data_IF_728461954578
#
_entry.id   IF_728461954578
#
_cell.length_a   1.000
_cell.length_b   1.000
_cell.length_c   1.000
_cell.angle_alpha   90.00
_cell.angle_beta   90.00
_cell.angle_gamma   90.00
#
_symmetry.space_group_name_H-M   'P 1'
#
loop_
_entity.id
_entity.type
_entity.pdbx_description
1 polymer ?
#
# COMPACT_ATOMS: atom_id res chain seq x y z
N UNK A 1 22.45 3.69 7.87
CA UNK A 1 21.23 4.23 6.78
C UNK A 1 19.89 3.95 7.52
N UNK A 2 19.88 3.57 8.57
CA UNK A 2 18.52 3.60 9.68
C UNK A 2 19.04 4.84 10.53
N UNK A 3 19.67 5.82 10.88
CA UNK A 3 19.79 6.74 11.66
C UNK A 3 20.09 7.88 10.53
N UNK A 4 20.18 7.91 9.12
CA UNK A 4 20.29 8.98 8.27
C UNK A 4 18.46 8.44 7.96
N UNK A 5 17.95 7.60 7.39
CA UNK A 5 16.43 8.08 7.40
C UNK A 5 16.01 8.50 8.97
N UNK A 6 16.04 8.05 10.15
CA UNK A 6 15.44 9.22 11.41
C UNK A 6 15.93 10.55 11.26
N UNK A 7 17.49 10.98 10.94
CA UNK A 7 17.85 12.31 11.10
C UNK A 7 16.96 12.98 9.87
N UNK A 8 16.49 12.42 8.66
CA UNK A 8 16.00 12.91 7.63
C UNK A 8 14.84 13.10 7.82
N UNK A 9 14.00 12.19 8.20
CA UNK A 9 12.31 12.28 8.93
C UNK A 9 12.30 13.65 9.84
N UNK A 10 13.08 13.34 10.64
CA UNK A 10 13.34 14.69 11.96
C UNK A 10 13.26 15.74 11.28
N UNK A 11 14.15 15.95 10.44
CA UNK A 11 14.24 17.10 9.52
C UNK A 11 13.20 18.15 8.75
N UNK A 12 12.26 16.79 8.45
CA UNK A 12 10.97 17.14 7.22
C UNK A 12 9.84 17.45 8.63
N UNK A 13 9.97 16.80 9.89
CA UNK A 13 9.34 17.42 10.74
C UNK A 13 8.89 18.82 11.36
N UNK A 14 10.82 18.97 11.60
CA UNK A 14 11.33 20.57 11.82
C UNK A 14 10.69 21.65 10.99
N UNK A 15 10.70 20.82 9.79
CA UNK A 15 10.19 21.78 8.15
C UNK A 15 8.44 21.85 7.87
N UNK A 16 7.86 21.03 9.11
CA UNK A 16 6.22 20.79 8.63
C UNK A 16 5.80 20.03 7.71
N UNK A 17 6.78 19.24 7.55
CA UNK A 17 6.59 18.10 6.41
C UNK A 17 7.12 16.66 6.63
N UNK A 18 6.21 15.71 6.13
CA UNK A 18 6.74 14.21 6.17
C UNK A 18 7.53 13.88 5.30
N UNK A 19 8.20 13.03 5.36
CA UNK A 19 9.26 12.26 4.49
C UNK A 19 8.57 11.97 3.24
N UNK A 20 8.49 12.92 2.02
CA UNK A 20 7.88 12.72 1.00
C UNK A 20 7.92 11.25 -0.10
N UNK A 21 6.58 10.87 -0.65
CA UNK A 21 6.09 10.19 -1.05
C UNK A 21 5.45 9.92 -2.59
N UNK A 22 6.26 9.51 -3.52
CA UNK A 22 6.21 9.63 -4.81
C UNK A 22 5.22 8.34 -5.33
N UNK A 23 3.63 8.42 -5.91
CA UNK A 23 3.60 6.75 -6.60
C UNK A 23 3.49 7.32 -8.22
N UNK A 24 4.11 6.43 -8.84
CA UNK A 24 4.10 6.80 -10.42
C UNK A 24 3.32 5.61 -10.59
N UNK A 25 2.50 5.89 -11.64
CA UNK A 25 1.35 5.18 -12.64
C UNK A 25 1.84 4.87 -13.93
N UNK A 26 3.39 4.18 -13.89
CA UNK A 26 3.96 3.88 -15.64
C UNK A 26 3.55 3.74 -16.82
N UNK A 27 2.17 2.67 -16.44
CA UNK A 27 1.05 2.23 -17.17
C UNK A 27 -0.18 2.12 -16.98
N UNK A 28 -1.39 1.87 -17.70
CA UNK A 28 -2.20 1.51 -17.36
C UNK A 28 -2.66 -0.07 -17.91
N UNK A 29 -1.55 -0.25 -19.33
CA UNK A 29 -1.82 -1.94 -19.53
C UNK A 29 -1.75 -3.05 -18.26
N UNK A 30 -2.71 -3.96 -18.69
CA UNK A 30 -2.52 -4.71 -17.48
C UNK A 30 -2.81 -6.73 -17.94
N UNK A 31 -2.60 -8.08 -17.78
CA UNK A 31 -2.98 -8.62 -18.21
C UNK A 31 -4.02 -9.67 -17.29
N UNK A 32 -4.51 -9.04 -16.09
CA UNK A 32 -5.07 -9.72 -15.23
C UNK A 32 -6.75 -9.29 -15.25
N UNK A 33 -7.77 -10.27 -14.36
CA UNK A 33 -8.78 -10.20 -14.73
C UNK A 33 -9.49 -9.57 -13.91
N UNK A 34 -9.17 -9.36 -12.14
CA UNK A 34 -9.42 -8.61 -11.57
C UNK A 34 -10.90 -8.23 -11.49
N UNK A 35 -11.86 -8.40 -10.92
CA UNK A 35 -13.19 -7.77 -10.79
C UNK A 35 -12.80 -6.08 -10.03
N UNK A 36 -11.83 -6.56 -8.69
CA UNK A 36 -11.67 -5.08 -8.24
C UNK A 36 -11.37 -4.15 -8.69
N UNK A 37 -10.35 -4.31 -9.83
CA UNK A 37 -9.67 -3.49 -10.34
C UNK A 37 -10.24 -2.53 -11.48
N UNK A 38 -10.17 -1.29 -11.89
CA UNK A 38 -10.66 -0.96 -13.31
C UNK A 38 -9.79 -0.88 -14.43
N UNK A 39 -8.44 -1.06 -13.87
CA UNK A 39 -7.09 -1.59 -15.15
C UNK A 39 -7.29 -2.88 -15.38
N UNK A 40 -7.94 -3.67 -15.32
CA UNK A 40 -8.07 -5.11 -15.59
C UNK A 40 -8.14 -4.93 -17.31
N UNK A 41 -7.85 -6.39 -17.90
CA UNK A 41 -7.22 -6.79 -19.25
C UNK A 41 -9.04 -6.78 -19.99
N UNK A 42 -10.28 -6.83 -19.28
CA UNK A 42 -11.48 -6.93 -19.87
C UNK A 42 -12.29 -5.44 -19.87
N UNK A 43 -11.34 -4.41 -19.35
CA UNK A 43 -11.95 -3.01 -19.62
C UNK A 43 -11.36 -2.42 -20.80
N UNK A 44 -12.50 -2.02 -20.89
CA UNK A 44 -12.60 -1.41 -22.97
C UNK A 44 -11.92 0.38 -23.09
N UNK A 45 -11.23 0.83 -22.46
CA UNK A 45 -10.00 1.73 -22.80
C UNK A 45 -8.59 1.86 -23.58
N UNK A 46 -8.19 2.71 -24.30
CA UNK A 46 -7.05 2.66 -24.80
C UNK A 46 -6.11 3.06 -23.68
N UNK A 47 -5.01 2.13 -23.95
CA UNK A 47 -3.83 1.94 -22.73
C UNK A 47 -2.89 2.91 -23.23
N UNK A 48 -1.97 2.90 -21.68
CA UNK A 48 -1.23 3.94 -21.63
C UNK A 48 0.06 3.53 -21.15
N UNK A 49 1.20 4.35 -21.71
CA UNK A 49 2.30 3.92 -20.71
C UNK A 49 3.51 5.16 -20.69
N UNK A 50 3.80 5.84 -19.91
CA UNK A 50 5.10 7.13 -19.70
C UNK A 50 5.60 6.19 -20.31
N UNK A 51 6.90 7.66 -21.04
CA UNK A 51 8.21 7.44 -21.59
C UNK A 51 9.49 7.48 -20.16
N UNK A 52 10.30 6.68 -20.40
CA UNK A 52 11.15 6.73 -19.47
C UNK A 52 11.50 8.57 -19.24
N UNK A 53 11.91 9.10 -20.31
CA UNK A 53 11.99 10.07 -20.14
C UNK A 53 11.35 10.94 -19.33
N UNK A 54 10.16 11.05 -18.96
CA UNK A 54 8.79 11.68 -18.58
C UNK A 54 8.93 10.58 -17.32
N UNK A 55 9.33 9.64 -17.08
CA UNK A 55 9.81 9.04 -15.31
C UNK A 55 11.00 9.63 -15.08
N UNK A 56 11.53 9.65 -15.55
CA UNK A 56 13.47 10.13 -15.16
C UNK A 56 13.54 11.55 -14.42
N UNK A 57 12.03 12.59 -15.71
CA UNK A 57 12.07 14.07 -14.90
C UNK A 57 11.38 13.92 -13.84
N UNK A 58 10.08 13.21 -13.53
CA UNK A 58 9.67 12.72 -11.99
C UNK A 58 10.69 12.75 -10.68
N UNK A 59 10.98 11.45 -11.36
CA UNK A 59 13.06 10.61 -10.53
C UNK A 59 13.63 12.16 -10.00
N UNK A 60 13.82 12.89 -10.72
CA UNK A 60 15.16 13.37 -10.66
C UNK A 60 14.74 14.81 -9.83
N UNK A 61 12.85 15.62 -10.12
CA UNK A 61 12.54 16.31 -9.20
C UNK A 61 12.22 15.91 -7.94
N UNK A 62 11.92 14.69 -7.87
CA UNK A 62 11.49 13.85 -6.59
C UNK A 62 12.67 13.79 -5.44
N UNK A 63 13.57 13.83 -6.12
CA UNK A 63 15.27 13.56 -5.40
C UNK A 63 15.69 15.09 -4.74
N UNK A 64 15.44 15.90 -5.85
CA UNK A 64 15.78 17.42 -6.10
C UNK A 64 14.84 18.09 -4.41
N UNK A 65 13.86 17.53 -4.92
CA UNK A 65 12.74 18.28 -3.13
C UNK A 65 12.56 17.73 -2.36
N UNK A 66 13.78 16.06 -2.24
CA UNK A 66 13.96 15.76 -0.95
C UNK A 66 13.21 14.53 -0.87
N UNK A 67 11.81 13.98 -1.65
CA UNK A 67 11.62 13.07 -1.56
C UNK A 67 11.87 11.69 -0.72
N UNK A 68 11.94 10.31 0.13
CA UNK A 68 12.23 9.27 0.12
C UNK A 68 11.48 8.23 -0.20
N UNK A 69 10.55 8.19 -0.76
CA UNK A 69 10.19 6.94 -1.34
C UNK A 69 9.43 7.20 -2.71
N UNK A 70 9.70 6.26 -3.61
CA UNK A 70 9.22 5.90 -4.84
C UNK A 70 8.58 4.76 -5.18
N UNK A 71 7.10 4.33 -5.52
CA UNK A 71 7.09 3.28 -5.39
C UNK A 71 6.24 3.08 -7.22
N UNK A 72 6.92 2.66 -8.28
CA UNK A 72 6.16 2.21 -9.63
C UNK A 72 4.92 1.27 -9.87
N UNK A 73 4.19 1.80 -9.88
CA UNK A 73 2.80 0.96 -9.92
C UNK A 73 2.19 0.98 -11.42
N UNK A 74 1.39 0.73 -11.54
CA UNK A 74 0.35 0.56 -12.99
C UNK A 74 -0.81 -0.74 -12.82
N UNK A 75 -1.31 -1.03 -14.16
CA UNK A 75 -1.60 -2.20 -14.84
C UNK A 75 -0.86 -3.55 -13.98
N UNK A 76 0.13 -3.74 -14.82
CA UNK A 76 0.77 -4.63 -14.40
C UNK A 76 2.63 -4.14 -14.88
N UNK A 77 3.49 -3.46 -13.74
CA UNK A 77 4.58 -3.67 -14.36
C UNK A 77 5.59 -4.08 -14.60
N UNK A 78 5.24 -5.15 -14.43
CA UNK A 78 6.55 -6.59 -14.90
C UNK A 78 6.08 -6.64 -16.66
N UNK A 79 4.99 -6.58 -17.28
CA UNK A 79 5.42 -6.33 -18.45
C UNK A 79 6.42 -5.61 -19.02
N UNK A 80 6.47 -4.62 -18.39
CA UNK A 80 7.80 -3.69 -19.13
C UNK A 80 8.99 -3.38 -18.70
N UNK A 81 9.41 -4.67 -17.44
CA UNK A 81 10.43 -5.66 -16.72
C UNK A 81 11.64 -4.60 -17.19
N UNK A 82 12.47 -4.40 -18.56
CA UNK A 82 13.29 -4.29 -18.80
C UNK A 82 13.93 -2.43 -18.38
N UNK A 83 12.44 -1.63 -18.66
CA UNK A 83 12.30 -0.21 -18.44
C UNK A 83 11.98 0.10 -16.57
N UNK A 84 11.23 -1.30 -16.05
CA UNK A 84 11.15 -0.84 -14.65
C UNK A 84 12.45 -1.00 -13.96
N UNK A 85 13.03 -1.68 -14.21
CA UNK A 85 14.99 -2.04 -14.08
C UNK A 85 15.47 -1.10 -13.99
N UNK A 86 15.38 0.08 -15.29
CA UNK A 86 16.40 1.08 -15.51
C UNK A 86 15.40 2.27 -14.65
N UNK A 87 14.31 2.60 -14.68
CA UNK A 87 13.49 3.03 -13.49
C UNK A 87 13.93 2.84 -12.07
N UNK A 88 14.16 2.15 -11.81
CA UNK A 88 14.68 1.65 -9.87
C UNK A 88 16.32 1.99 -9.93
N UNK A 89 16.87 1.51 -10.82
CA UNK A 89 18.16 1.87 -11.00
C UNK A 89 18.90 3.70 -10.98
N UNK A 90 17.78 4.25 -11.91
CA UNK A 90 17.45 5.73 -12.22
C UNK A 90 17.20 6.29 -10.97
N UNK A 91 16.10 5.86 -10.02
CA UNK A 91 15.69 6.33 -8.60
C UNK A 91 16.95 6.07 -7.60
N UNK A 92 17.71 4.98 -7.44
CA UNK A 92 18.84 4.69 -6.58
C UNK A 92 19.47 5.91 -6.81
N UNK A 93 20.24 6.21 -8.03
CA UNK A 93 21.30 7.13 -8.52
C UNK A 93 21.03 8.39 -8.25
N UNK A 94 19.27 8.85 -8.17
CA UNK A 94 19.29 10.13 -7.44
C UNK A 94 19.31 10.32 -6.38
N UNK A 95 19.63 9.30 -5.66
CA UNK A 95 19.46 9.26 -4.38
C UNK A 95 18.18 8.94 -2.99
N UNK A 96 17.40 8.34 -3.77
CA UNK A 96 16.08 7.84 -3.42
C UNK A 96 15.94 6.59 -2.46
N UNK A 97 15.90 6.96 -1.40
CA UNK A 97 16.43 5.76 -0.22
C UNK A 97 15.10 4.36 -0.28
N UNK A 98 13.93 4.57 -0.29
CA UNK A 98 13.10 3.56 -0.49
C UNK A 98 12.42 3.42 -1.85
N UNK A 99 12.65 2.13 -2.74
CA UNK A 99 11.77 2.06 -3.69
C UNK A 99 11.22 1.20 -3.63
N UNK A 100 10.19 0.92 -4.66
CA UNK A 100 9.28 0.01 -4.41
C UNK A 100 8.57 -0.62 -5.53
N UNK A 101 8.29 -1.32 -5.89
CA UNK A 101 7.34 -2.09 -7.37
C UNK A 101 6.44 -3.35 -6.66
N UNK A 102 5.72 -3.34 -7.35
CA UNK A 102 4.91 -5.26 -7.33
C UNK A 102 4.88 -5.56 -8.61
N UNK A 103 3.92 -6.59 -8.41
CA UNK A 103 3.56 -7.31 -9.61
C UNK A 103 1.84 -7.99 -9.13
N UNK A 104 1.17 -8.49 -10.29
CA UNK A 104 -0.02 -8.85 -9.90
C UNK A 104 -0.21 -10.60 -9.81
N UNK A 105 1.19 -11.18 -9.99
CA UNK A 105 1.76 -12.45 -10.39
C UNK A 105 2.10 -13.34 -11.16
N UNK A 106 1.53 -12.63 -12.54
CA UNK A 106 1.34 -13.69 -13.63
C UNK A 106 2.88 -14.65 -14.53
N UNK A 107 3.68 -13.69 -13.71
CA UNK A 107 4.91 -14.43 -14.02
C UNK A 107 5.44 -15.58 -13.10
N UNK A 108 4.54 -15.75 -12.48
CA UNK A 108 4.67 -17.41 -11.64
C UNK A 108 3.88 -18.49 -12.14
N UNK A 109 2.92 -18.00 -12.68
CA UNK A 109 2.23 -19.41 -13.79
C UNK A 109 3.29 -20.43 -14.27
N UNK A 110 2.51 -21.52 -14.01
CA UNK A 110 2.80 -22.87 -14.96
C UNK A 110 4.17 -23.03 -14.47
N UNK A 111 4.73 -23.56 -12.92
CA UNK A 111 4.85 -23.66 -11.75
C UNK A 111 5.51 -25.01 -12.18
N UNK A 112 5.16 -25.99 -13.05
CA UNK A 112 5.16 -27.30 -13.56
C UNK A 112 6.10 -27.43 -14.69
N UNK A 113 6.13 -26.02 -15.55
CA UNK A 113 7.03 -26.07 -16.78
C UNK A 113 8.34 -26.27 -16.58
N UNK A 114 9.13 -26.92 -17.25
CA UNK A 114 10.53 -26.81 -17.28
C UNK A 114 10.72 -25.36 -17.92
N UNK A 115 11.66 -24.61 -17.08
CA UNK A 115 12.54 -23.16 -17.29
C UNK A 115 11.97 -22.71 -16.22
N UNK A 116 10.68 -22.98 -15.25
CA UNK A 116 10.03 -22.19 -14.27
C UNK A 116 11.50 -21.32 -12.99
N UNK A 117 12.17 -22.50 -12.79
CA UNK A 117 13.02 -21.76 -11.77
C UNK A 117 13.97 -20.92 -12.46
N UNK A 118 14.35 -21.55 -13.74
CA UNK A 118 15.51 -20.64 -14.32
C UNK A 118 14.68 -18.97 -14.54
N UNK A 119 13.30 -18.97 -14.87
CA UNK A 119 12.64 -17.98 -15.06
C UNK A 119 12.99 -17.09 -13.56
N UNK A 120 12.63 -17.64 -12.94
CA UNK A 120 12.19 -16.96 -11.60
C UNK A 120 13.52 -16.39 -10.94
N UNK A 121 14.78 -17.11 -10.94
CA UNK A 121 15.98 -16.74 -11.10
C UNK A 121 16.70 -15.30 -11.18
N UNK A 122 16.51 -15.55 -13.05
CA UNK A 122 16.74 -14.31 -13.80
C UNK A 122 15.45 -13.00 -13.19
N UNK A 123 14.45 -13.60 -12.84
CA UNK A 123 13.74 -12.24 -12.17
C UNK A 123 14.35 -11.73 -10.75
N UNK A 124 14.56 -12.57 -9.83
CA UNK A 124 14.94 -12.30 -8.81
C UNK A 124 16.35 -11.46 -8.65
N UNK A 125 17.28 -12.26 -9.73
CA UNK A 125 18.33 -11.30 -9.70
C UNK A 125 18.84 -9.91 -10.66
N UNK A 126 17.55 -9.78 -11.54
CA UNK A 126 17.07 -8.52 -12.16
C UNK A 126 16.73 -7.85 -11.02
N UNK A 127 16.19 -7.72 -10.03
CA UNK A 127 16.06 -7.19 -8.99
C UNK A 127 16.69 -6.88 -8.03
N UNK A 128 17.32 -8.30 -7.50
CA UNK A 128 18.27 -8.23 -6.79
C UNK A 128 19.62 -7.28 -7.01
N UNK A 129 19.86 -6.70 -8.41
CA UNK A 129 21.12 -5.71 -9.04
C UNK A 129 20.63 -4.47 -8.79
N UNK A 130 19.36 -4.56 -8.64
CA UNK A 130 18.62 -2.95 -8.11
C UNK A 130 18.64 -1.92 -6.69
N UNK A 131 18.80 -1.07 -6.53
CA UNK A 131 18.47 -0.66 -5.38
C UNK A 131 16.97 -0.78 -4.77
N UNK A 132 16.48 -1.35 -4.82
CA UNK A 132 14.81 -1.72 -4.31
C UNK A 132 14.95 -2.39 -3.50
N UNK A 133 13.42 -1.76 -2.53
CA UNK A 133 13.37 -2.10 -1.00
C UNK A 133 12.58 -3.02 -0.92
N UNK A 134 11.22 -2.66 -1.96
CA UNK A 134 10.27 -3.53 -1.34
C UNK A 134 9.78 -3.93 -2.27
N UNK A 135 9.28 -5.37 -2.71
CA UNK A 135 8.77 -6.22 -4.22
C UNK A 135 7.56 -6.36 -3.44
N UNK A 136 6.03 -6.24 -4.17
CA UNK A 136 4.71 -6.86 -3.39
C UNK A 136 4.53 -7.71 -4.40
N UNK A 137 4.09 -8.97 -4.11
CA UNK A 137 2.68 -10.14 -4.97
C UNK A 137 1.72 -9.62 -4.64
N UNK A 138 0.69 -9.79 -5.16
CA UNK A 138 -0.77 -9.38 -4.78
C UNK A 138 -1.03 -10.35 -4.09
N UNK A 139 -2.19 -10.71 -3.48
CA UNK A 139 -2.78 -11.91 -2.78
C UNK A 139 -4.17 -11.07 -2.37
N UNK A 140 -5.45 -11.87 -2.87
CA UNK A 140 -6.58 -11.21 -2.40
C UNK A 140 -7.57 -12.37 -1.63
N UNK A 141 -7.64 -12.85 -1.66
CA UNK A 141 -8.17 -14.20 -1.02
C UNK A 141 -7.27 -15.18 0.04
N UNK A 142 -7.59 -15.57 0.94
CA UNK A 142 -6.71 -16.78 1.71
C UNK A 142 -7.06 -18.07 0.78
N UNK A 143 -8.08 -18.13 0.09
CA UNK A 143 -8.53 -19.60 -0.64
C UNK A 143 -7.33 -19.44 -1.67
N UNK A 144 -6.85 -20.00 -2.31
CA UNK A 144 -5.82 -20.10 -3.61
C UNK A 144 -6.34 -20.05 -4.47
N UNK A 145 -7.62 -20.54 -4.38
CA UNK A 145 -8.87 -21.11 -6.30
C UNK A 145 -9.62 -19.93 -6.26
N UNK A 146 -9.82 -19.19 -4.90
CA UNK A 146 -10.65 -17.85 -5.05
C UNK A 146 -9.84 -16.93 -5.55
N UNK A 147 -8.62 -16.29 -5.14
CA UNK A 147 -7.58 -15.79 -5.62
C UNK A 147 -6.90 -15.67 -7.09
N UNK A 148 -7.04 -17.35 -7.29
CA UNK A 148 -6.79 -17.42 -8.61
C UNK A 148 -7.65 -17.48 -9.76
N UNK A 149 -9.02 -17.69 -9.55
CA UNK A 149 -10.17 -17.41 -10.41
C UNK A 149 -10.50 -15.93 -10.22
N UNK A 150 -10.37 -14.91 -9.21
CA UNK A 150 -10.88 -13.73 -9.06
C UNK A 150 -9.24 -12.80 -11.00
N UNK A 151 -8.58 -13.35 -10.24
CA UNK A 151 -6.76 -12.72 -11.18
C UNK A 151 -6.97 -13.04 -12.49
N UNK A 152 -7.88 -14.51 -12.78
CA UNK A 152 -7.46 -15.10 -14.17
C UNK A 152 -6.29 -15.28 -14.61
N UNK A 153 -5.34 -15.78 -13.29
CA UNK A 153 -3.96 -16.63 -12.90
C UNK A 153 -3.99 -18.09 -12.35
N UNK A 154 -4.30 -18.94 -13.14
CA UNK A 154 -4.28 -20.62 -12.72
C UNK A 154 -3.07 -20.78 -12.12
N UNK A 155 -2.84 -21.26 -11.20
CA UNK A 155 -1.47 -21.92 -10.49
C UNK A 155 -0.73 -20.90 -10.12
N UNK A 156 -1.23 -19.90 -9.73
CA UNK A 156 0.05 -18.49 -9.64
C UNK A 156 0.58 -19.03 -8.23
N UNK A 157 -0.39 -19.20 -7.22
CA UNK A 157 -0.47 -19.34 -6.01
C UNK A 157 0.83 -20.52 -5.46
N UNK A 158 0.95 -21.80 -6.22
CA UNK A 158 1.83 -23.03 -6.36
C UNK A 158 3.07 -22.07 -6.95
N UNK A 159 2.66 -21.23 -7.75
CA UNK A 159 4.19 -20.66 -8.22
C UNK A 159 4.73 -19.92 -7.29
N UNK A 160 3.83 -19.43 -7.23
CA UNK A 160 4.72 -18.03 -5.81
C UNK A 160 5.47 -18.65 -4.61
N UNK A 161 4.37 -19.94 -4.59
CA UNK A 161 5.38 -21.13 -2.62
C UNK A 161 6.49 -21.57 -3.69
N UNK A 162 6.68 -21.48 -4.86
CA UNK A 162 8.46 -21.98 -5.42
C UNK A 162 8.82 -21.26 -5.48
N UNK A 163 8.20 -19.74 -5.83
CA UNK A 163 9.30 -18.65 -6.41
C UNK A 163 9.65 -17.84 -5.00
N UNK A 164 9.40 -18.48 -3.93
CA UNK A 164 9.86 -17.08 -2.71
C UNK A 164 11.19 -17.83 -2.15
N UNK A 165 11.28 -19.03 -1.91
CA UNK A 165 12.55 -19.54 -1.82
C UNK A 165 14.01 -18.90 -2.61
N UNK A 166 13.29 -19.02 -3.87
CA UNK A 166 14.42 -18.24 -5.17
C UNK A 166 14.39 -16.65 -4.84
N UNK A 167 13.80 -16.39 -3.95
CA UNK A 167 14.01 -14.26 -4.35
C UNK A 167 14.48 -14.54 -2.97
N UNK A 168 14.26 -15.15 -1.63
CA UNK A 168 14.95 -15.46 -0.43
C UNK A 168 16.65 -15.43 -0.94
N UNK A 169 16.80 -16.36 -1.22
CA UNK A 169 18.03 -16.97 -1.74
C UNK A 169 19.02 -15.40 -2.78
N UNK A 170 18.34 -14.96 -3.40
CA UNK A 170 19.13 -13.41 -3.63
C UNK A 170 18.90 -12.54 -2.84
N UNK A 171 18.54 -12.42 -1.58
CA UNK A 171 18.23 -11.26 -0.61
C UNK A 171 17.28 -10.35 -1.17
N UNK A 172 16.23 -11.14 -1.28
CA UNK A 172 14.94 -10.25 -1.24
C UNK A 172 13.96 -11.16 -1.01
N UNK A 173 13.29 -10.13 -0.31
CA UNK A 173 11.81 -10.55 0.61
C UNK A 173 10.67 -10.09 0.50
N UNK A 174 9.64 -10.51 -0.63
CA UNK A 174 8.95 -10.15 -1.25
C UNK A 174 7.54 -10.08 -0.20
N UNK A 175 6.54 -8.71 0.13
CA UNK A 175 5.77 -8.75 0.89
C UNK A 175 4.57 -9.64 0.05
N UNK A 176 3.64 -10.62 0.67
CA UNK A 176 2.20 -10.35 0.19
C UNK A 176 1.34 -9.16 0.41
N UNK A 177 0.47 -8.43 -0.37
CA UNK A 177 -0.24 -7.25 -1.01
C UNK A 177 -1.33 -7.79 -1.06
N UNK A 178 -2.51 -7.69 0.19
CA UNK A 178 -4.15 -8.17 0.56
C UNK A 178 -4.49 -6.67 -0.51
N UNK A 179 -5.51 -7.45 -1.39
CA UNK A 179 -6.22 -6.19 -2.05
C UNK A 179 -8.26 -6.46 -0.89
N UNK A 180 -8.18 -5.89 -0.07
CA UNK A 180 -9.11 -6.53 0.64
C UNK A 180 -10.00 -6.45 -0.08
N UNK A 181 -11.02 -7.67 -0.29
CA UNK A 181 -12.43 -7.47 -0.84
C UNK A 181 -13.19 -8.66 -0.04
N UNK A 182 -14.48 -8.90 -0.57
CA UNK A 182 -15.46 -9.45 -0.06
C UNK A 182 -15.38 -11.26 -0.12
N UNK A 183 -14.53 -11.21 -1.00
CA UNK A 183 -13.93 -13.07 -1.25
C UNK A 183 -12.66 -13.19 -0.11
N UNK A 184 -12.47 -12.93 0.29
CA UNK A 184 -11.26 -12.32 1.12
C UNK A 184 -11.08 -14.18 2.15
N UNK A 185 -11.97 -14.75 2.47
CA UNK A 185 -12.39 -16.47 3.23
C UNK A 185 -12.98 -16.90 2.53
N UNK A 186 -12.96 -16.75 1.01
CA UNK A 186 -13.18 -18.02 0.34
C UNK A 186 -14.57 -17.89 -0.33
N UNK A 187 -15.58 -16.92 0.67
CA UNK A 187 -17.16 -16.55 0.01
C UNK A 187 -17.12 -16.31 -1.61
N UNK A 188 -18.85 -17.15 -2.22
CA UNK A 188 -18.25 -16.42 -3.62
C UNK A 188 -19.47 -15.14 -3.65
N UNK A 189 -19.05 -13.88 -3.48
CA UNK A 189 -20.13 -12.40 -3.49
C UNK A 189 -20.79 -12.43 -4.76
N UNK A 190 -20.95 -13.34 -5.58
CA UNK A 190 -22.19 -13.71 -6.27
C UNK A 190 -23.64 -14.06 -5.97
N UNK A 191 -23.37 -15.04 -4.65
CA UNK A 191 -24.46 -15.12 -4.07
C UNK A 191 -24.71 -14.13 -2.74
N UNK A 192 -23.70 -13.01 -3.12
CA UNK A 192 -24.32 -11.80 -2.15
C UNK A 192 -25.01 -10.80 -2.24
N UNK A 193 -26.22 -10.59 -2.34
CA UNK A 193 -27.48 -9.83 -2.27
C UNK A 193 -27.77 -10.22 -0.75
N UNK A 194 -27.67 -11.11 -0.06
CA UNK A 194 -27.69 -10.86 1.41
C UNK A 194 -26.74 -10.66 2.21
N UNK A 195 -26.64 -8.99 2.27
CA UNK A 195 -25.92 -8.19 3.32
C UNK A 195 -25.94 -9.08 5.08
N UNK A 196 -24.68 -9.84 5.60
CA UNK A 196 -24.45 -10.27 6.78
C UNK A 196 -24.56 -9.21 7.53
N UNK A 197 -25.50 -10.08 9.03
CA UNK A 197 -25.97 -9.20 9.93
C UNK A 197 -24.56 -8.53 10.20
N UNK A 198 -24.13 -7.23 11.10
CA UNK A 198 -22.80 -6.66 11.55
C UNK A 198 -21.90 -7.44 12.15
N UNK A 199 -22.44 -8.61 13.03
CA UNK A 199 -22.16 -9.62 13.93
C UNK A 199 -21.29 -10.52 13.30
N UNK A 200 -21.93 -11.20 12.37
CA UNK A 200 -21.59 -12.10 11.14
C UNK A 200 -20.57 -11.66 10.27
N UNK A 201 -20.76 -10.24 9.96
CA UNK A 201 -19.68 -9.38 9.11
C UNK A 201 -18.34 -9.78 9.38
N UNK A 202 -18.66 -8.63 11.14
CA UNK A 202 -17.28 -8.68 11.79
C UNK A 202 -16.47 -10.07 12.14
N UNK A 203 -17.24 -11.32 12.11
CA UNK A 203 -16.86 -12.79 12.68
C UNK A 203 -16.22 -13.14 11.23
N UNK A 204 -16.74 -13.39 10.09
CA UNK A 204 -16.01 -13.97 8.69
C UNK A 204 -14.81 -12.63 8.17
N UNK A 205 -14.74 -11.26 8.54
CA UNK A 205 -13.22 -10.77 8.10
C UNK A 205 -12.55 -10.98 9.12
N UNK A 206 -12.68 -10.89 10.07
CA UNK A 206 -11.51 -11.53 11.68
C UNK A 206 -11.21 -12.25 11.18
N UNK A 207 -11.99 -13.63 11.09
CA UNK A 207 -11.44 -15.14 10.37
C UNK A 207 -10.62 -15.10 9.17
N UNK A 208 -11.02 -14.36 8.13
CA UNK A 208 -10.38 -13.97 6.80
C UNK A 208 -9.27 -13.73 6.92
N UNK A 209 -9.03 -12.49 8.05
CA UNK A 209 -7.41 -12.06 7.98
C UNK A 209 -6.58 -12.66 9.00
N UNK A 210 -7.28 -13.93 9.69
CA UNK A 210 -6.30 -14.83 10.26
C UNK A 210 -6.13 -15.99 9.52
N UNK A 211 -6.84 -16.01 8.57
CA UNK A 211 -6.62 -17.19 7.32
C UNK A 211 -5.68 -16.46 6.74
N UNK A 212 -6.03 -15.78 5.93
CA UNK A 212 -4.88 -14.88 4.94
C UNK A 212 -3.72 -14.67 5.49
N UNK A 213 -3.31 -14.22 6.99
CA UNK A 213 -2.30 -14.20 7.31
C UNK A 213 -1.23 -15.46 7.65
N UNK A 214 -2.11 -16.28 8.70
CA UNK A 214 -1.76 -18.00 7.79
C UNK A 214 -1.06 -18.84 6.41
N UNK A 215 -2.37 -18.06 5.63
CA UNK A 215 -1.49 -18.49 4.28
C UNK A 215 -0.01 -18.05 3.75
N UNK A 216 -0.20 -16.53 4.11
CA UNK A 216 1.39 -15.74 3.67
C UNK A 216 1.74 -16.43 4.19
N UNK A 217 2.40 -16.58 5.74
CA UNK A 217 3.47 -17.62 6.08
C UNK A 217 3.76 -19.05 5.84
N UNK A 218 2.79 -19.49 5.17
CA UNK A 218 2.86 -21.06 5.17
C UNK A 218 3.30 -20.88 3.44
N UNK A 219 3.11 -19.86 2.69
CA UNK A 219 3.10 -19.95 1.66
C UNK A 219 5.01 -19.26 1.17
N UNK A 220 5.40 -18.84 2.58
CA UNK A 220 7.06 -18.38 2.64
C UNK A 220 7.18 -16.69 3.18
N UNK A 221 6.01 -16.35 2.94
CA UNK A 221 6.06 -14.43 2.68
C UNK A 221 6.70 -14.32 3.90
N UNK A 222 7.19 -12.91 3.64
CA UNK A 222 7.73 -12.41 5.58
C UNK A 222 7.39 -11.23 5.62
N UNK A 223 6.76 -10.36 5.37
CA UNK A 223 6.08 -8.98 5.40
C UNK A 223 4.55 -9.17 4.41
N UNK A 224 3.44 -8.52 4.83
CA UNK A 224 2.80 -8.34 4.62
C UNK A 224 1.99 -7.26 4.81
N UNK A 225 1.57 -6.39 3.17
CA UNK A 225 0.36 -4.94 3.43
C UNK A 225 -0.98 -5.24 2.98
N UNK A 226 -2.22 -4.23 3.87
CA UNK A 226 -3.21 -4.49 3.19
C UNK A 226 -4.02 -3.72 2.17
N UNK A 227 -4.36 -3.62 1.11
CA UNK A 227 -4.61 -2.48 0.46
C UNK A 227 -6.14 -2.40 0.97
N UNK A 228 -7.01 -1.22 1.05
CA UNK A 228 -8.21 -0.91 1.67
C UNK A 228 -9.12 -1.14 0.56
N UNK A 229 -10.47 -1.14 1.17
CA UNK A 229 -11.00 -1.51 -0.05
C UNK A 229 -11.22 -0.11 -1.39
N UNK A 230 -10.69 -0.37 -2.09
CA UNK A 230 -10.63 0.47 -3.03
C UNK A 230 -12.22 1.24 -4.16
N UNK A 231 -12.59 1.51 -3.08
CA UNK A 231 -14.19 2.02 -3.66
C UNK A 231 -14.59 3.16 -3.35
N UNK A 232 -15.11 4.14 -4.28
CA UNK A 232 -16.16 5.41 -3.85
C UNK A 232 -17.04 4.79 -3.43
N UNK A 233 -18.01 4.98 -2.68
CA UNK A 233 -19.72 4.70 -2.39
C UNK A 233 -20.16 5.65 -3.40
N UNK A 234 -21.45 5.43 -4.05
CA UNK A 234 -22.35 6.01 -5.19
C UNK A 234 -23.00 7.01 -3.94
N UNK A 235 -22.80 8.02 -4.06
CA UNK A 235 -23.71 9.56 -3.18
C UNK A 235 -22.16 10.24 -2.30
N UNK A 236 -21.16 9.68 -1.67
CA UNK A 236 -20.03 9.94 -1.26
C UNK A 236 -18.99 10.79 -2.29
N UNK A 237 -19.42 10.75 -3.71
CA UNK A 237 -18.91 11.46 -4.43
C UNK A 237 -19.27 13.12 -4.48
N UNK A 238 -19.65 13.27 -3.65
CA UNK A 238 -20.24 15.03 -3.91
C UNK A 238 -19.18 15.46 -2.91
N UNK A 239 -18.23 15.10 -2.54
CA UNK A 239 -17.58 15.45 -1.55
C UNK A 239 -15.75 15.79 -2.65
N UNK A 240 -15.55 15.70 -3.85
CA UNK A 240 -14.89 15.47 -4.49
C UNK A 240 -13.66 14.81 -4.57
N UNK A 241 -14.16 13.75 -4.55
CA UNK A 241 -13.41 12.32 -4.56
C UNK A 241 -13.65 11.99 -6.33
N UNK A 242 -12.85 11.98 -6.94
CA UNK A 242 -12.85 11.64 -8.20
C UNK A 242 -11.57 10.81 -8.35
N UNK A 243 -11.44 9.10 -8.92
CA UNK A 243 -10.89 8.53 -9.52
C UNK A 243 -9.29 9.12 -10.64
N UNK A 244 -8.17 9.20 -10.33
CA UNK A 244 -7.16 9.44 -10.90
C UNK A 244 -7.11 8.70 -12.22
N UNK A 245 -6.84 6.89 -11.68
CA UNK A 245 -7.04 5.74 -12.79
C UNK A 245 -8.55 4.98 -12.46
N UNK A 246 -8.61 4.24 -13.49
CA UNK A 246 -9.76 3.56 -13.58
C UNK A 246 -10.14 2.17 -12.69
N UNK A 247 -9.39 2.79 -11.46
CA UNK A 247 -9.11 1.61 -10.13
C UNK A 247 -9.61 1.34 -9.39
N UNK A 248 -11.27 2.35 -9.05
CA UNK A 248 -12.17 2.13 -8.35
C UNK A 248 -12.88 1.16 -8.95
N UNK A 249 -12.96 -0.16 -8.96
CA UNK A 249 -14.35 -0.78 -9.59
C UNK A 249 -15.85 -0.38 -8.84
N UNK A 250 -16.77 -0.23 -9.68
CA UNK A 250 -17.77 -0.40 -9.25
C UNK A 250 -18.43 -1.89 -8.90
N UNK A 251 -17.55 -2.33 -8.52
CA UNK A 251 -18.01 -4.33 -8.33
C UNK A 251 -18.42 -3.82 -7.01
N UNK A 252 -19.33 -4.71 -7.07
CA UNK A 252 -19.92 -4.86 -5.60
C UNK A 252 -19.08 -5.82 -4.67
N UNK A 253 -18.15 -6.74 -5.32
CA UNK A 253 -16.71 -6.93 -4.44
C UNK A 253 -16.19 -6.58 -3.76
N UNK A 254 -15.98 -5.11 -3.76
CA UNK A 254 -15.47 -3.91 -3.46
C UNK A 254 -16.37 -3.11 -2.37
N UNK A 255 -17.19 -3.03 -2.76
CA UNK A 255 -18.38 -2.38 -2.21
C UNK A 255 -18.60 -1.98 -0.76
N UNK A 256 -17.94 -1.70 -0.26
CA UNK A 256 -18.55 -1.11 1.30
C UNK A 256 -19.39 -0.01 1.62
N UNK A 257 -20.41 -0.57 2.50
CA UNK A 257 -21.09 0.70 3.43
C UNK A 257 -19.83 1.15 4.10
N UNK A 258 -20.58 2.35 5.16
CA UNK A 258 -19.48 3.11 6.34
C UNK A 258 -18.90 2.04 6.95
N UNK A 259 -20.55 1.68 7.76
CA UNK A 259 -20.31 0.73 8.91
C UNK A 259 -20.17 -0.81 8.61
N UNK A 260 -19.93 -1.41 7.76
CA UNK A 260 -19.17 -2.60 6.75
C UNK A 260 -17.41 -1.74 6.88
N UNK A 261 -17.05 -1.07 6.43
CA UNK A 261 -15.93 -0.41 6.61
C UNK A 261 -15.39 -0.22 8.15
N UNK A 262 -16.24 -0.07 9.01
CA UNK A 262 -16.16 0.14 10.25
C UNK A 262 -15.58 -1.11 11.11
N UNK A 263 -16.19 -1.90 10.90
CA UNK A 263 -16.23 -3.41 11.29
C UNK A 263 -15.01 -4.26 10.48
N UNK A 264 -14.69 -3.27 9.42
CA UNK A 264 -13.61 -4.45 8.55
C UNK A 264 -12.40 -4.18 9.51
N UNK A 265 -12.68 -2.31 9.20
CA UNK A 265 -11.10 -2.21 9.79
C UNK A 265 -10.85 -2.61 11.17
N UNK A 266 -11.84 -2.68 12.05
CA UNK A 266 -11.79 -3.43 13.74
C UNK A 266 -11.21 -4.77 13.57
N UNK A 267 -12.09 -5.62 12.81
CA UNK A 267 -11.52 -6.94 12.69
C UNK A 267 -10.18 -7.03 12.15
N UNK A 268 -9.57 -6.33 11.06
CA UNK A 268 -8.16 -6.37 10.68
C UNK A 268 -7.53 -5.92 12.10
N UNK A 269 -7.72 -4.84 12.89
CA UNK A 269 -7.00 -4.16 14.18
C UNK A 269 -6.82 -4.93 15.11
N UNK A 270 -7.66 -6.29 15.22
CA UNK A 270 -7.72 -6.91 15.85
C UNK A 270 -7.09 -8.31 15.66
N UNK A 271 -7.20 -8.35 14.35
CA UNK A 271 -6.31 -9.86 14.22
C UNK A 271 -4.78 -9.64 14.16
N UNK A 272 -4.13 -8.23 13.78
CA UNK A 272 -3.05 -8.19 13.64
C UNK A 272 -1.86 -8.75 14.95
N UNK A 273 -2.01 -8.31 16.04
CA UNK A 273 -1.45 -8.40 17.26
C UNK A 273 -1.18 -10.54 16.95
N UNK A 274 -1.98 -11.12 16.54
CA UNK A 274 -1.78 -12.79 17.27
C UNK A 274 -0.17 -12.88 15.92
N UNK A 275 0.00 -12.58 14.16
CA UNK A 275 0.72 -12.50 13.61
C UNK A 275 2.08 -11.38 14.06
N UNK A 276 2.26 -10.41 14.87
CA UNK A 276 3.39 -9.88 14.17
C UNK A 276 4.15 -10.29 14.83
N UNK A 277 4.27 -11.48 15.37
CA UNK A 277 5.77 -12.16 15.97
C UNK A 277 6.09 -13.14 15.03
N UNK A 278 5.19 -13.43 13.67
CA UNK A 278 5.55 -14.47 12.90
C UNK A 278 6.19 -14.07 11.57
N UNK A 279 5.33 -12.66 11.17
CA UNK A 279 5.43 -12.14 9.76
C UNK A 279 5.00 -10.37 10.18
N UNK A 280 5.92 -9.81 9.44
CA UNK A 280 6.06 -8.37 9.41
C UNK A 280 4.75 -7.63 8.91
N UNK A 281 3.88 -7.20 9.13
CA UNK A 281 3.09 -6.42 8.82
C UNK A 281 3.09 -5.05 8.60
N UNK A 282 2.82 -4.41 7.15
CA UNK A 282 3.38 -3.16 7.23
C UNK A 282 1.81 -1.93 7.82
N UNK A 283 0.39 -2.77 8.06
CA UNK A 283 -0.53 -1.67 8.11
C UNK A 283 -0.46 -1.37 9.55
N UNK A 284 -0.58 -0.15 10.02
CA UNK A 284 -0.15 0.28 11.32
C UNK A 284 -1.66 0.16 11.85
N UNK A 285 -1.91 -0.25 13.35
CA UNK A 285 -3.26 -0.44 14.02
C UNK A 285 -3.68 1.23 14.47
N UNK A 286 -2.33 1.75 14.67
CA UNK A 286 -3.19 3.43 15.03
C UNK A 286 -3.85 4.05 13.83
N UNK A 287 -3.56 3.86 12.79
CA UNK A 287 -4.25 3.82 11.25
C UNK A 287 -5.85 3.19 11.02
N UNK A 288 -5.72 2.54 11.67
CA UNK A 288 -7.35 1.64 11.59
C UNK A 288 -8.02 1.97 13.06
N UNK A 289 -7.45 2.13 13.74
CA UNK A 289 -8.42 3.04 15.11
C UNK A 289 -9.09 4.19 14.89
N UNK A 290 -7.64 4.65 13.96
CA UNK A 290 -8.85 6.33 13.54
C UNK A 290 -9.59 6.22 12.31
N UNK A 291 -9.52 5.41 11.24
CA UNK A 291 -10.34 5.28 10.18
C UNK A 291 -11.91 4.45 10.87
N UNK A 292 -11.56 3.85 11.68
CA UNK A 292 -12.65 3.09 12.51
C UNK A 292 -13.96 4.26 13.43
N UNK A 293 -12.92 5.15 14.33
CA UNK A 293 -13.25 5.90 14.68
C UNK A 293 -14.32 7.20 13.79
N UNK A 294 -13.62 7.62 12.62
CA UNK A 294 -14.00 8.58 11.58
C UNK A 294 -14.99 7.74 10.49
N UNK A 295 -15.18 6.49 10.59
CA UNK A 295 -16.49 5.91 9.91
C UNK A 295 -17.80 5.98 10.63
N UNK A 296 -17.63 5.69 12.48
CA UNK A 296 -18.42 5.51 13.17
C UNK A 296 -18.47 6.86 13.86
N UNK A 297 -18.14 8.07 13.40
CA UNK A 297 -18.53 9.61 13.70
C UNK A 297 -17.86 9.20 15.44
N UNK A 298 -16.93 8.78 15.78
CA UNK A 298 -16.57 8.97 17.17
C UNK A 298 -15.14 10.40 17.07
N UNK A 299 -14.92 11.02 18.01
CA UNK A 299 -13.55 12.02 18.45
C UNK A 299 -12.92 10.66 18.86
N UNK A 300 -11.44 10.94 19.14
CA UNK A 300 -11.16 12.85 18.48
C UNK A 300 -10.87 12.22 16.97
N UNK A 301 -10.99 13.25 15.55
CA UNK A 301 -10.92 13.20 14.80
C UNK A 301 -9.69 12.43 14.29
N UNK A 302 -9.14 12.00 13.22
CA UNK A 302 -8.35 11.30 12.66
C UNK A 302 -7.01 12.81 11.89
N UNK A 303 -6.24 12.66 12.39
CA UNK A 303 -4.76 13.00 11.52
C UNK A 303 -5.14 13.44 9.79
N UNK A 304 -5.53 14.89 9.29
CA UNK A 304 -5.47 15.04 8.02
C UNK A 304 -4.33 13.83 7.19
N UNK A 305 -4.86 13.64 5.89
CA UNK A 305 -4.31 13.18 4.50
C UNK A 305 -3.18 14.08 4.39
N UNK A 306 -1.68 13.80 3.88
CA UNK A 306 -0.82 14.54 3.27
C UNK A 306 -1.08 14.38 1.88
N UNK A 307 -1.79 14.26 1.23
CA UNK A 307 -2.00 14.02 -0.18
C UNK A 307 -1.89 15.06 -0.53
N UNK A 308 -1.01 15.76 -1.81
CA UNK A 308 -0.91 16.58 -2.37
C UNK A 308 -0.01 18.07 -2.01
N UNK A 309 0.65 17.45 -0.14
CA UNK A 309 1.62 18.30 0.53
C UNK A 309 2.33 17.70 0.28
N UNK A 310 2.71 16.19 1.22
CA UNK A 310 4.25 15.43 1.24
C UNK A 310 3.33 14.08 0.05
N UNK A 311 2.74 14.01 -0.71
CA UNK A 311 2.41 12.72 -1.12
C UNK A 311 1.64 13.08 -2.54
N UNK A 312 2.50 12.40 -3.39
CA UNK A 312 1.68 12.84 -4.97
C UNK A 312 1.97 11.69 -5.12
N UNK A 313 1.01 11.67 -6.66
CA UNK A 313 0.43 10.44 -7.56
C UNK A 313 0.91 11.24 -8.66
N UNK A 314 1.25 10.19 -9.61
CA UNK A 314 1.44 10.59 -11.24
C UNK A 314 0.93 9.75 -12.01
N UNK A 315 -0.04 10.10 -12.68
CA UNK A 315 -0.78 9.39 -13.67
C UNK A 315 -0.07 8.61 -14.96
N UNK A 316 -0.60 7.83 -15.57
CA UNK A 316 -0.18 6.63 -16.67
C UNK A 316 -0.44 7.77 -18.06
N UNK A 317 -1.16 8.15 -18.28
CA UNK A 317 -1.66 9.12 -19.58
C UNK A 317 -1.31 10.46 -19.68
N UNK A 318 -1.31 10.99 -18.79
CA UNK A 318 -0.93 12.34 -19.33
C UNK A 318 0.38 12.79 -18.49
N UNK A 319 1.09 11.94 -17.55
CA UNK A 319 2.40 12.50 -16.30
C UNK A 319 2.02 13.28 -15.37
N UNK A 320 0.99 13.59 -15.48
CA UNK A 320 0.69 14.68 -14.54
C UNK A 320 0.78 14.78 -13.08
N UNK A 321 0.61 15.71 -12.29
CA UNK A 321 0.65 15.11 -10.86
C UNK A 321 -0.67 15.34 -10.43
N UNK A 322 -0.91 14.72 -9.15
CA UNK A 322 -2.18 14.60 -8.50
C UNK A 322 -1.95 14.59 -6.66
N UNK A 323 -3.18 15.05 -6.26
CA UNK A 323 -2.91 14.74 -4.74
C UNK A 323 -3.02 13.57 -4.30
N UNK A 324 -3.26 12.58 -4.88
CA UNK A 324 -4.04 11.44 -4.95
C UNK A 324 -4.60 10.17 -6.06
N UNK A 325 -4.17 9.65 -5.90
CA UNK A 325 -5.35 8.12 -6.65
C UNK A 325 -6.56 8.67 -6.95
N UNK A 326 -7.34 9.60 -6.23
CA UNK A 326 -8.78 9.96 -5.59
C UNK A 326 -8.86 11.27 -5.87
N UNK A 327 -7.96 11.93 -6.37
CA UNK A 327 -8.71 13.83 -6.76
C UNK A 327 -7.83 13.93 -7.85
N UNK A 328 -8.13 13.55 -8.67
CA UNK A 328 -8.68 13.22 -10.34
C UNK A 328 -8.94 14.34 -10.89
N UNK A 329 -10.10 15.76 -10.14
CA UNK A 329 -10.15 16.63 -10.65
C UNK A 329 -9.14 17.89 -10.08
N UNK A 330 -8.46 17.48 -9.62
CA UNK A 330 -7.28 18.27 -9.14
C UNK A 330 -6.03 18.37 -9.79
N UNK A 331 -5.82 18.43 -11.02
CA UNK A 331 -4.61 18.35 -11.65
C UNK A 331 -3.22 19.69 -11.41
N UNK A 332 -2.78 19.15 -11.23
CA UNK A 332 -1.11 19.71 -10.50
C UNK A 332 -0.26 20.34 -11.20
N UNK A 333 -0.76 19.38 -13.08
CA UNK A 333 0.59 19.78 -14.19
C UNK A 333 1.67 18.62 -13.56
N UNK A 334 2.87 19.19 -14.13
CA UNK A 334 4.21 18.49 -14.07
C UNK A 334 4.40 18.19 -13.01
N UNK A 335 5.27 17.42 -12.28
CA UNK A 335 5.54 17.35 -10.88
C UNK A 335 6.74 18.00 -10.69
N UNK A 336 7.91 18.22 -11.76
CA UNK A 336 8.98 19.20 -11.64
C UNK A 336 8.36 20.49 -11.37
N UNK A 337 7.56 20.63 -11.81
CA UNK A 337 6.93 22.54 -11.59
C UNK A 337 6.51 22.66 -10.44
N UNK A 338 5.76 21.52 -9.50
CA UNK A 338 5.09 22.02 -8.30
C UNK A 338 6.06 22.83 -7.10
N UNK A 339 5.61 23.82 -6.80
CA UNK A 339 6.42 24.58 -5.56
C UNK A 339 5.93 23.91 -4.55
N UNK A 340 7.17 22.91 -3.95
CA UNK A 340 6.25 22.62 -1.82
C UNK A 340 5.99 23.66 -1.33
N UNK A 341 6.33 24.64 -1.55
CA UNK A 341 6.01 25.76 -0.31
C UNK A 341 4.58 26.05 -0.50
N UNK A 342 4.19 26.37 -1.55
CA UNK A 342 2.62 26.52 -1.57
C UNK A 342 1.64 25.45 -1.71
N UNK A 343 2.46 23.97 -1.80
CA UNK A 343 1.72 23.16 -1.55
C UNK A 343 1.19 22.84 -0.39
N UNK A 344 2.20 23.30 0.60
CA UNK A 344 2.42 23.45 2.24
C UNK A 344 1.28 24.42 2.79
N UNK A 345 1.17 25.59 1.80
CA UNK A 345 0.30 26.78 2.55
C UNK A 345 -1.40 26.28 2.58
N UNK A 346 -1.30 25.61 0.85
CA UNK A 346 -2.74 25.38 0.14
C UNK A 346 -3.69 23.86 0.15
N UNK A 347 -2.00 23.22 1.02
CA UNK A 347 -2.75 21.76 0.79
C UNK A 347 -4.19 21.22 1.49
N UNK A 348 -4.64 20.15 0.87
CA UNK A 348 -5.89 20.01 1.17
C UNK A 348 -6.03 19.29 2.92
N UNK A 349 -6.90 19.98 3.83
CA UNK A 349 -7.38 19.11 5.25
C UNK A 349 -8.32 17.69 4.55
N UNK A 350 -7.57 17.04 3.81
CA UNK A 350 -7.94 15.97 3.43
C UNK A 350 -8.47 14.99 4.83
N UNK A 351 -9.85 14.25 4.87
CA UNK A 351 -10.29 13.52 5.91
C UNK A 351 -11.38 12.37 5.10
N UNK A 352 -11.16 12.34 3.56
CA UNK A 352 -12.36 12.00 2.87
C UNK A 352 -12.42 10.53 2.66
N UNK A 353 -11.63 9.79 2.43
CA UNK A 353 -10.95 8.69 1.98
C UNK A 353 -10.43 7.58 3.05
N UNK A 354 -10.47 6.89 2.99
CA UNK A 354 -9.53 5.54 3.46
C UNK A 354 -8.09 4.64 2.18
N UNK A 355 -7.80 5.48 1.84
CA UNK A 355 -6.55 5.11 0.46
C UNK A 355 -5.78 4.66 1.38
N UNK A 356 -4.92 3.34 1.97
CA UNK A 356 -3.99 3.38 3.08
C UNK A 356 -2.43 4.17 2.38
N UNK A 357 -2.28 3.90 1.48
CA UNK A 357 -0.98 4.42 0.34
C UNK A 357 -0.56 6.26 1.06
N UNK A 358 -1.55 6.96 1.34
CA UNK A 358 -1.41 8.45 2.06
C UNK A 358 -2.04 8.57 3.31
N UNK A 359 -3.14 7.79 3.92
CA UNK A 359 -3.97 7.64 5.07
C UNK A 359 -2.85 7.58 5.73
N UNK A 360 -2.40 6.44 6.16
CA UNK A 360 -1.52 4.89 6.91
C UNK A 360 -0.26 6.14 7.87
N UNK A 361 0.60 6.63 6.27
CA UNK A 361 1.80 7.16 6.98
C UNK A 361 1.48 8.80 7.56
N UNK A 362 0.08 9.58 7.25
CA UNK A 362 -0.17 10.77 7.40
C UNK A 362 -0.82 10.27 8.99
N UNK A 363 -1.46 9.32 9.41
CA UNK A 363 -1.67 9.05 10.76
C UNK A 363 -0.62 8.56 11.18
N UNK A 364 0.02 7.99 11.14
CA UNK A 364 1.20 7.28 11.63
C UNK A 364 2.62 8.54 12.12
N UNK A 365 2.50 9.73 11.15
CA UNK A 365 3.06 10.91 11.49
C UNK A 365 2.35 12.13 11.99
N UNK A 366 1.32 11.86 11.89
CA UNK A 366 0.64 13.24 12.17
C UNK A 366 1.02 13.83 13.90
N UNK A 367 0.97 12.78 14.82
CA UNK A 367 1.28 12.77 16.04
C UNK A 367 2.44 13.67 16.24
N UNK A 368 3.70 13.78 15.63
CA UNK A 368 4.91 14.27 15.33
C UNK A 368 4.60 15.65 14.66
N UNK A 369 3.84 15.72 13.91
CA UNK A 369 3.98 17.34 13.33
C UNK A 369 2.87 17.96 14.78
N UNK A 370 1.85 17.58 15.02
CA UNK A 370 1.05 17.79 16.26
C UNK A 370 1.99 18.43 17.37
N UNK A 371 3.20 17.39 17.94
CA UNK A 371 4.15 17.70 18.67
C UNK A 371 4.63 19.33 18.65
N UNK A 372 5.17 19.29 17.11
CA UNK A 372 5.80 20.58 16.74
C UNK A 372 5.24 21.46 16.46
N UNK A 373 3.92 21.57 15.96
CA UNK A 373 2.92 22.75 15.54
C UNK A 373 2.25 23.30 16.78
N UNK A 374 2.10 22.52 18.11
CA UNK A 374 0.79 22.68 18.80
C UNK A 374 1.06 21.81 19.83
N UNK A 375 2.30 21.64 20.28
CA UNK A 375 2.88 20.83 21.32
C UNK A 375 1.97 21.05 22.53
N UNK A 376 1.15 21.80 23.25
CA UNK A 376 0.24 21.28 24.48
C UNK A 376 -0.48 20.85 24.36
N UNK A 377 -1.25 21.00 22.86
CA UNK A 377 -2.68 20.69 22.64
C UNK A 377 -2.05 19.11 22.37
N UNK A 378 -1.13 18.78 21.59
CA UNK A 378 -0.53 17.59 21.41
C UNK A 378 -0.56 16.31 22.47
N UNK A 379 0.14 17.44 23.28
CA UNK A 379 0.25 16.56 24.85
C UNK A 379 -0.67 16.30 25.80
N UNK A 380 -1.92 17.18 25.74
CA UNK A 380 -3.42 16.84 26.09
C UNK A 380 -3.48 15.91 25.65
N UNK A 381 -3.76 16.07 23.91
CA UNK A 381 -4.53 15.17 23.34
C UNK A 381 -4.29 13.56 23.89
N UNK A 382 -2.95 13.71 24.04
CA UNK A 382 -2.01 12.42 24.16
C UNK A 382 -2.27 11.94 25.61
N UNK A 383 -2.43 12.71 26.44
CA UNK A 383 -2.72 12.21 27.98
C UNK A 383 -4.73 11.89 27.69
N UNK A 384 -4.81 12.73 27.18
CA UNK A 384 -6.59 12.47 27.25
C UNK A 384 -6.87 10.90 26.40
N UNK A 385 -6.18 10.67 25.43
CA UNK A 385 -6.56 9.45 23.97
C UNK A 385 -5.42 8.41 24.32
N UNK A 386 -5.23 8.29 25.54
CA UNK A 386 -4.44 6.98 25.96
C UNK A 386 -4.23 5.55 24.92
N UNK A 387 -5.88 5.41 25.01
CA UNK A 387 -5.68 3.98 23.60
C UNK A 387 -4.72 4.68 22.29
N UNK A 388 -5.14 5.10 21.95
CA UNK A 388 -4.48 6.10 21.05
C UNK A 388 -2.86 5.69 21.44
N UNK A 389 -2.55 6.67 22.49
CA UNK A 389 -0.86 7.27 22.09
C UNK A 389 -0.65 5.52 22.21
N UNK A 390 -1.11 5.18 22.98
CA UNK A 390 -0.36 3.33 23.70
C UNK A 390 -0.07 2.70 22.57
N UNK A 391 -1.20 2.80 21.42
CA UNK A 391 -1.14 1.77 19.98
C UNK A 391 -0.30 2.87 19.35
N UNK A 392 -0.41 3.99 19.15
CA UNK A 392 1.04 4.49 18.43
C UNK A 392 2.10 4.46 18.97
N UNK A 393 2.58 4.22 20.10
CA UNK A 393 4.00 4.08 20.62
C UNK A 393 4.16 2.49 20.17
N UNK A 394 3.91 1.46 20.68
CA UNK A 394 3.22 -0.07 20.35
C UNK A 394 3.43 0.16 18.52
N UNK A 395 3.01 0.94 17.52
CA UNK A 395 2.97 0.71 15.99
C UNK A 395 4.77 1.25 16.02
N UNK A 396 4.97 2.24 16.35
CA UNK A 396 6.62 2.81 16.18
C UNK A 396 7.66 2.30 16.85
N UNK A 397 7.41 1.17 17.50
CA UNK A 397 8.41 0.14 18.05
C UNK A 397 8.06 -0.86 17.15
N UNK A 398 6.83 -1.71 16.71
CA UNK A 398 6.94 -2.22 15.80
C UNK A 398 7.74 -2.36 14.56
N UNK A 399 7.41 -1.07 13.98
CA UNK A 399 7.80 -0.44 12.57
C UNK A 399 9.59 -0.66 12.50
N UNK A 400 10.03 -0.15 13.96
CA UNK A 400 11.82 -0.50 14.32
C UNK A 400 12.29 -1.93 13.78
N UNK A 401 11.52 -2.68 14.72
CA UNK A 401 11.50 -3.79 15.40
C UNK A 401 11.56 -4.61 13.62
N UNK A 402 10.47 -4.16 13.04
CA UNK A 402 10.43 -4.86 11.62
C UNK A 402 11.56 -4.36 10.32
N UNK A 403 12.46 -3.62 11.57
CA UNK A 403 13.30 -2.68 10.11
C UNK A 403 13.24 -2.16 9.15
N UNK A 404 11.79 -1.32 9.05
CA UNK A 404 10.85 -0.54 8.32
C UNK A 404 11.01 -1.22 7.27
N UNK A 405 10.49 -2.02 7.41
CA UNK A 405 10.23 -3.38 6.28
C UNK A 405 11.08 -3.01 4.71
N UNK A 406 12.51 -3.34 5.42
CA UNK A 406 13.48 -3.11 4.16
C UNK A 406 13.58 -4.51 3.65
N UNK A 407 12.79 -4.89 2.52
CA UNK A 407 12.52 -6.22 1.95
C UNK A 407 14.22 -6.61 1.67
N UNK A 408 15.40 -5.99 1.66
CA UNK A 408 16.67 -6.79 0.97
C UNK A 408 16.87 -7.36 2.59
N UNK A 409 16.09 -7.81 3.31
CA UNK A 409 16.57 -8.32 4.90
C UNK A 409 16.06 -8.84 5.25
N UNK A 410 16.34 -9.99 5.75
CA UNK A 410 15.57 -10.97 6.09
C UNK A 410 15.08 -10.36 7.82
N UNK A 411 13.71 -10.87 7.81
CA UNK A 411 13.45 -10.76 8.97
C UNK A 411 14.07 -11.28 10.91
N UNK A 412 14.16 -10.34 11.72
CA UNK A 412 14.66 -10.01 12.49
C UNK A 412 13.42 -10.89 13.69
N UNK A 413 13.56 -11.84 13.73
CA UNK A 413 12.62 -12.66 14.49
C UNK A 413 12.95 -12.64 15.84
N UNK A 414 13.81 -12.95 16.64
CA UNK A 414 14.02 -12.30 18.00
C UNK A 414 13.23 -10.98 18.46
N UNK A 415 13.50 -9.85 17.63
CA UNK A 415 13.02 -8.92 17.54
C UNK A 415 11.57 -8.96 17.82
N UNK A 416 10.96 -9.49 16.77
CA UNK A 416 9.63 -9.77 16.41
C UNK A 416 9.09 -10.40 17.38
N UNK A 417 9.17 -11.29 17.87
CA UNK A 417 8.97 -12.42 19.08
C UNK A 417 8.44 -11.78 20.71
N UNK A 418 9.08 -10.16 20.29
CA UNK A 418 9.13 -9.73 21.78
C UNK A 418 7.57 -9.09 21.52
N UNK A 419 6.71 -8.63 19.99
CA UNK A 419 5.42 -8.24 19.94
C UNK A 419 4.69 -9.92 19.94
N UNK A 420 4.68 -10.53 20.13
CA UNK A 420 4.06 -11.84 20.66
C UNK A 420 2.52 -11.19 21.82
N UNK A 421 1.56 -11.76 21.60
CA UNK A 421 0.44 -11.53 22.26
C UNK A 421 -0.03 -12.24 22.66
#
# INVERSE_FOLDING_TARGET
MISALWFQAIRQVWRNRLPGQLIIQITDACNAKCPQCGMRVTAGFKRSRLSLDTIRRAIDAAAEKGFQAISFTGGEPLLFLDDLIAMIRHAGQAGIPYIRTGTNGFVFMGSDKKGFNSRIERLAHALADTPIRNFWISIDSAVPQVHEAMRGLPGVVDGIQKALPIFHACGIYPSANLGINRNLAGGDASTGNQRLAPEAFYQYYRSGFEQFYRLACELGFTMVNCCYPMSIPDGESGEGLSPVYAATATDDVVNFSRMEKALLFQALSEAIPSFRSRIRIFTPRTSLLALTRQLSHQEPESHPCRGGIDFFFIDAKTGHAYPCGYRGNTDMGGFEALNLTDTLNDGPDCRECDWECFRDPSELMGPALDLRNHPVQAIKRMATDRSYTLLWLEDLRYYQACGFFDGRKAPGWNRLRQHAS
#
